data_IF_635055859184
#
_entry.id   IF_635055859184
#
_cell.length_a   1.000
_cell.length_b   1.000
_cell.length_c   1.000
_cell.angle_alpha   90.00
_cell.angle_beta   90.00
_cell.angle_gamma   90.00
#
_symmetry.space_group_name_H-M   'P 1'
#
loop_
_entity.id
_entity.type
_entity.pdbx_description
1 polymer ?
#
# COMPACT_ATOMS: atom_id res chain seq x y z
N UNK A 1 1.60 -20.95 -50.14
CA UNK A 1 0.95 -20.31 -49.06
C UNK A 1 2.12 -20.11 -48.16
N UNK A 2 1.54 -19.10 -47.51
CA UNK A 2 2.38 -17.98 -46.40
C UNK A 2 2.46 -19.11 -45.19
N UNK A 3 3.45 -19.21 -45.04
CA UNK A 3 3.89 -20.19 -43.42
C UNK A 3 3.28 -19.54 -42.40
N UNK A 4 3.11 -20.06 -41.31
CA UNK A 4 2.85 -20.19 -40.06
C UNK A 4 3.14 -19.00 -39.35
N UNK A 5 4.77 -19.16 -39.91
CA UNK A 5 5.63 -18.07 -39.42
C UNK A 5 5.69 -16.41 -39.51
N UNK A 6 4.96 -16.64 -41.22
CA UNK A 6 5.01 -14.91 -41.39
C UNK A 6 3.84 -14.69 -40.81
N UNK A 7 2.25 -15.22 -40.72
CA UNK A 7 1.39 -15.05 -39.78
C UNK A 7 1.52 -14.42 -38.68
N UNK A 8 2.47 -15.40 -37.71
CA UNK A 8 2.83 -14.74 -36.00
C UNK A 8 3.48 -13.54 -36.53
N UNK A 9 4.15 -13.84 -37.43
CA UNK A 9 5.24 -12.21 -37.77
C UNK A 9 4.15 -11.04 -37.67
N UNK A 10 3.18 -11.68 -38.35
CA UNK A 10 2.25 -10.15 -39.45
C UNK A 10 0.90 -9.77 -37.97
N UNK A 11 0.61 -10.47 -37.27
CA UNK A 11 -0.39 -10.06 -36.46
C UNK A 11 0.44 -9.16 -35.15
N UNK A 12 1.36 -9.20 -34.92
CA UNK A 12 1.48 -8.88 -34.10
C UNK A 12 1.80 -7.22 -34.45
N UNK A 13 1.61 -6.97 -35.57
CA UNK A 13 1.77 -5.35 -36.31
C UNK A 13 -0.19 -4.85 -36.46
N UNK A 14 -0.57 -5.79 -35.90
CA UNK A 14 -2.55 -5.49 -36.77
C UNK A 14 -3.29 -4.97 -35.05
N UNK A 15 -2.84 -4.52 -34.34
CA UNK A 15 -3.76 -4.44 -33.01
C UNK A 15 -3.44 -2.90 -32.53
N UNK A 16 -2.92 -2.01 -33.88
CA UNK A 16 -2.63 -0.41 -33.75
C UNK A 16 -4.15 0.05 -34.48
N UNK A 17 -5.30 -0.32 -33.88
CA UNK A 17 -6.53 0.44 -33.90
C UNK A 17 -7.02 1.77 -32.81
N UNK A 18 -7.10 2.49 -33.07
CA UNK A 18 -7.08 3.85 -31.92
C UNK A 18 -7.30 3.66 -30.52
N UNK A 19 -6.25 3.57 -29.90
CA UNK A 19 -5.98 4.27 -28.98
C UNK A 19 -4.70 4.43 -28.32
N UNK A 20 -4.65 5.47 -27.61
CA UNK A 20 -3.12 5.82 -27.37
C UNK A 20 -2.66 5.21 -26.87
N UNK A 21 -1.58 4.38 -27.16
CA UNK A 21 -0.29 3.41 -26.41
C UNK A 21 0.50 4.28 -25.66
N UNK A 22 0.13 3.95 -24.58
CA UNK A 22 0.70 4.51 -23.07
C UNK A 22 2.32 4.84 -23.69
N UNK A 23 3.05 5.47 -23.13
CA UNK A 23 4.42 6.19 -23.68
C UNK A 23 5.42 5.74 -22.69
N UNK A 24 5.14 5.09 -21.76
CA UNK A 24 5.77 3.84 -21.31
C UNK A 24 5.77 2.59 -21.87
N UNK A 25 4.78 2.31 -22.67
CA UNK A 25 4.96 0.54 -23.66
C UNK A 25 6.19 0.71 -24.42
N UNK A 26 5.93 2.06 -25.35
CA UNK A 26 6.97 2.01 -26.12
C UNK A 26 8.61 2.40 -25.86
N UNK A 27 8.48 2.66 -24.50
CA UNK A 27 10.27 2.50 -23.85
C UNK A 27 10.60 1.24 -22.91
N UNK A 28 9.78 0.30 -22.71
CA UNK A 28 9.85 -1.04 -22.25
C UNK A 28 10.48 -1.84 -23.20
N UNK A 29 10.09 -1.87 -24.67
CA UNK A 29 10.34 -2.04 -26.07
C UNK A 29 12.08 -1.21 -26.17
N UNK A 30 12.61 -0.34 -25.68
CA UNK A 30 13.93 0.11 -25.93
C UNK A 30 14.81 0.31 -24.86
N UNK A 31 14.45 -0.40 -23.30
CA UNK A 31 14.73 -0.11 -22.26
C UNK A 31 15.88 -1.07 -21.88
N UNK A 32 16.32 -1.45 -23.25
CA UNK A 32 17.80 -2.36 -23.00
C UNK A 32 19.33 -1.92 -22.67
N UNK A 33 19.05 -0.65 -22.49
CA UNK A 33 20.33 0.09 -21.83
C UNK A 33 20.39 1.37 -21.04
N UNK A 34 19.50 1.26 -20.13
CA UNK A 34 19.90 2.36 -19.35
C UNK A 34 19.76 2.33 -18.10
N UNK A 35 20.68 2.30 -17.01
CA UNK A 35 19.91 2.13 -15.50
C UNK A 35 19.24 3.49 -15.12
N UNK A 36 18.16 3.11 -14.74
CA UNK A 36 17.18 4.00 -13.76
C UNK A 36 17.98 4.75 -13.00
N UNK A 37 18.33 6.14 -13.06
CA UNK A 37 18.97 6.85 -12.45
C UNK A 37 17.96 7.76 -10.91
N UNK A 38 16.36 6.65 -11.31
CA UNK A 38 15.60 7.12 -10.03
C UNK A 38 15.51 5.80 -9.25
N UNK A 39 15.57 6.52 -7.77
CA UNK A 39 15.84 5.81 -6.59
C UNK A 39 14.17 4.53 -6.74
N UNK A 40 14.00 3.81 -6.45
CA UNK A 40 12.62 2.91 -6.05
C UNK A 40 12.41 3.32 -4.42
N UNK A 41 10.89 3.47 -4.90
CA UNK A 41 10.23 4.10 -3.29
C UNK A 41 9.18 2.47 -3.22
N UNK A 42 9.24 2.37 -2.09
CA UNK A 42 8.05 1.52 -1.32
C UNK A 42 6.99 2.37 -0.45
N UNK A 43 6.13 2.37 -0.68
CA UNK A 43 4.80 3.10 0.25
C UNK A 43 3.91 2.02 0.81
N UNK A 44 4.11 1.91 1.97
CA UNK A 44 2.59 1.13 3.17
C UNK A 44 1.95 1.56 3.50
N UNK A 45 0.57 1.57 3.75
CA UNK A 45 -0.41 2.01 3.88
C UNK A 45 -1.19 1.13 4.90
N UNK A 46 -1.34 1.56 5.91
CA UNK A 46 -2.39 0.73 7.19
C UNK A 46 -3.88 1.35 7.30
N UNK A 47 -4.62 0.10 6.76
CA UNK A 47 -5.82 0.52 7.10
C UNK A 47 -6.21 -0.06 8.73
N UNK A 48 -5.89 0.72 9.57
CA UNK A 48 -6.39 0.72 10.76
C UNK A 48 -7.57 0.39 11.38
N UNK A 49 -7.87 -0.72 11.86
CA UNK A 49 -9.30 -1.15 12.27
C UNK A 49 -9.74 -2.58 11.91
N UNK A 50 -8.94 -3.62 11.09
CA UNK A 50 -8.96 -4.79 10.59
C UNK A 50 -10.51 -4.57 9.85
N UNK A 51 -9.94 -4.01 8.39
CA UNK A 51 -11.20 -4.03 7.20
C UNK A 51 -11.80 -5.32 6.48
N UNK A 52 -13.56 -5.20 6.73
CA UNK A 52 -14.04 -6.29 6.18
C UNK A 52 -13.37 -6.84 4.53
N UNK A 53 -12.36 -7.61 4.32
CA UNK A 53 -11.96 -7.94 3.36
C UNK A 53 -12.94 -8.87 2.35
N UNK A 54 -13.87 -9.19 2.79
CA UNK A 54 -14.66 -10.07 2.21
C UNK A 54 -15.98 -8.98 1.37
N UNK A 55 -15.75 -7.81 2.16
CA UNK A 55 -16.61 -6.72 1.30
C UNK A 55 -15.77 -5.44 0.71
N UNK A 56 -14.30 -5.68 0.82
CA UNK A 56 -13.46 -4.66 0.02
C UNK A 56 -13.54 -5.62 -1.51
N UNK A 57 -13.07 -7.30 -1.55
CA UNK A 57 -13.23 -7.98 -2.52
C UNK A 57 -13.81 -8.64 -2.70
N UNK A 58 -15.13 -8.93 -3.15
CA UNK A 58 -16.39 -9.36 -3.14
C UNK A 58 -15.93 -10.72 -3.58
N UNK A 59 -16.02 -11.95 -2.79
CA UNK A 59 -15.85 -13.17 -3.32
C UNK A 59 -17.40 -13.63 -4.24
N UNK A 60 -17.50 -13.04 -5.01
CA UNK A 60 -19.33 -12.94 -5.44
C UNK A 60 -19.01 -14.36 -5.96
N UNK A 61 -18.17 -15.21 -6.93
CA UNK A 61 -18.42 -16.54 -7.02
C UNK A 61 -18.70 -17.30 -6.21
N UNK A 62 -18.52 -17.15 -5.15
CA UNK A 62 -19.34 -17.84 -3.28
C UNK A 62 -20.50 -17.55 -3.48
N UNK A 63 -21.47 -18.90 -3.18
CA UNK A 63 -22.66 -18.72 -2.89
C UNK A 63 -22.66 -18.55 -1.36
N UNK A 64 -21.75 -19.10 -0.31
CA UNK A 64 -21.80 -19.04 1.49
C UNK A 64 -21.42 -17.64 1.49
N UNK A 65 -20.66 -16.39 0.54
CA UNK A 65 -20.76 -15.13 1.30
C UNK A 65 -21.99 -14.59 1.27
N UNK A 66 -23.04 -14.33 0.39
CA UNK A 66 -24.43 -14.26 0.64
C UNK A 66 -25.24 -15.04 1.48
N UNK A 67 -25.43 -16.35 1.58
CA UNK A 67 -25.88 -17.06 2.42
C UNK A 67 -25.19 -16.51 4.10
N UNK A 68 -23.95 -16.17 4.24
CA UNK A 68 -23.67 -15.63 5.53
C UNK A 68 -23.39 -14.37 5.52
N UNK A 69 -23.97 -13.60 4.80
CA UNK A 69 -24.04 -12.17 4.69
C UNK A 69 -25.78 -11.37 4.28
N UNK A 70 -26.62 -12.31 4.71
CA UNK A 70 -27.55 -12.12 4.16
C UNK A 70 -28.45 -10.20 4.15
N UNK A 71 -27.76 -9.53 5.14
CA UNK A 71 -27.99 -8.06 5.25
C UNK A 71 -26.44 -7.32 4.49
N UNK A 72 -25.71 -7.52 4.08
CA UNK A 72 -24.44 -6.74 3.96
C UNK A 72 -23.83 -7.10 2.71
N UNK A 73 -24.05 -8.30 2.16
CA UNK A 73 -24.02 -8.55 0.99
C UNK A 73 -23.36 -7.34 -0.15
N UNK A 74 -22.70 -7.58 -0.69
CA UNK A 74 -22.53 -6.51 -2.03
C UNK A 74 -23.23 -7.74 -3.37
N UNK A 75 -23.96 -6.67 -3.58
CA UNK A 75 -24.76 -7.83 -5.01
C UNK A 75 -23.81 -8.05 -6.07
N UNK A 76 -24.10 -9.32 -6.46
CA UNK A 76 -23.40 -10.05 -7.78
C UNK A 76 -23.24 -9.24 -8.98
N UNK A 77 -22.16 -9.13 -9.82
CA UNK A 77 -21.88 -8.12 -11.01
C UNK A 77 -23.13 -8.24 -11.58
N UNK A 78 -23.78 -7.17 -12.16
CA UNK A 78 -24.93 -6.89 -12.82
C UNK A 78 -24.63 -5.73 -13.85
N UNK A 79 -23.10 -5.15 -13.87
CA UNK A 79 -23.32 -3.63 -14.36
C UNK A 79 -23.59 -2.57 -14.26
N UNK A 80 -24.45 -2.25 -13.01
CA UNK A 80 -24.87 -1.51 -12.33
C UNK A 80 -23.14 -0.79 -11.49
N UNK A 81 -24.18 0.78 -10.70
CA UNK A 81 -22.71 1.04 -9.64
C UNK A 81 -23.24 0.44 -8.24
N UNK A 82 -24.34 -0.24 -8.29
CA UNK A 82 -24.75 -0.95 -6.82
C UNK A 82 -23.96 -2.21 -6.91
N UNK A 83 -23.36 -3.20 -7.42
CA UNK A 83 -22.90 -4.07 -7.31
C UNK A 83 -21.52 -4.29 -7.69
N UNK A 84 -21.01 -5.68 -6.99
CA UNK A 84 -19.93 -5.70 -7.46
C UNK A 84 -19.19 -5.47 -8.81
N UNK A 85 -17.85 -5.08 -9.09
CA UNK A 85 -16.94 -4.80 -10.05
C UNK A 85 -16.45 -6.19 -10.36
N UNK A 86 -16.98 -6.81 -11.50
CA UNK A 86 -16.25 -8.30 -12.01
C UNK A 86 -14.82 -7.84 -12.12
N UNK A 87 -13.91 -8.96 -11.70
CA UNK A 87 -12.62 -9.00 -12.01
C UNK A 87 -12.31 -10.04 -13.03
N UNK A 88 -12.13 -11.05 -12.35
CA UNK A 88 -11.93 -12.53 -12.76
C UNK A 88 -12.94 -13.65 -12.77
N UNK A 89 -14.54 -13.00 -12.49
CA UNK A 89 -15.66 -14.29 -12.52
C UNK A 89 -15.96 -14.70 -11.56
N UNK A 90 -14.63 -14.41 -10.07
CA UNK A 90 -14.55 -15.52 -8.83
C UNK A 90 -14.54 -13.86 -7.73
N UNK A 91 -13.73 -12.57 -8.06
CA UNK A 91 -13.76 -11.83 -7.14
C UNK A 91 -14.10 -10.68 -7.44
N UNK A 92 -14.96 -9.66 -6.94
CA UNK A 92 -14.87 -8.31 -8.04
C UNK A 92 -14.79 -7.21 -6.63
N UNK A 93 -14.52 -6.21 -7.05
CA UNK A 93 -14.32 -4.91 -5.91
C UNK A 93 -15.45 -4.62 -5.75
N UNK A 94 -15.82 -3.93 -4.23
CA UNK A 94 -16.46 -3.73 -3.92
C UNK A 94 -16.80 -2.06 -5.18
N UNK A 95 -18.27 -2.02 -5.36
CA UNK A 95 -18.22 -0.82 -6.36
C UNK A 95 -18.25 0.71 -5.95
N UNK A 96 -17.61 0.89 -4.51
CA UNK A 96 -17.24 2.20 -3.89
C UNK A 96 -15.70 2.36 -4.48
N UNK A 97 -14.86 1.54 -4.69
CA UNK A 97 -13.48 0.92 -5.18
C UNK A 97 -13.88 1.23 -6.71
N UNK A 98 -14.36 1.81 -7.88
CA UNK A 98 -14.64 1.45 -9.04
C UNK A 98 -13.37 2.67 -9.77
N UNK A 99 -12.99 3.45 -9.11
CA UNK A 99 -11.67 4.07 -9.44
C UNK A 99 -10.21 3.74 -9.51
N UNK A 100 -9.85 2.27 -8.65
CA UNK A 100 -9.25 1.01 -8.89
C UNK A 100 -9.28 0.39 -10.31
N UNK A 101 -10.19 0.00 -10.98
CA UNK A 101 -10.88 -0.45 -12.08
C UNK A 101 -9.93 -0.34 -13.50
N UNK A 102 -9.44 1.10 -12.98
CA UNK A 102 -7.95 1.24 -14.25
C UNK A 102 -6.84 0.54 -14.29
N UNK A 103 -6.43 0.50 -13.09
CA UNK A 103 -5.31 0.16 -12.47
C UNK A 103 -5.14 -1.54 -12.35
N UNK A 104 -6.36 -1.90 -11.89
CA UNK A 104 -6.79 -3.69 -12.61
C UNK A 104 -5.95 -3.89 -13.98
N UNK A 105 -7.52 -2.99 -14.94
CA UNK A 105 -7.34 -3.16 -16.27
C UNK A 105 -5.82 -3.22 -16.74
N UNK A 106 -5.16 -2.13 -16.29
CA UNK A 106 -3.90 -2.20 -17.30
C UNK A 106 -2.50 -2.90 -16.17
N UNK A 107 -2.89 -3.83 -15.28
CA UNK A 107 -1.86 -4.60 -14.54
C UNK A 107 -1.34 -3.95 -13.70
N UNK A 108 -1.60 -3.04 -13.41
CA UNK A 108 -0.61 -2.14 -12.29
C UNK A 108 -1.45 -2.53 -10.88
N UNK A 109 -2.39 -3.34 -10.62
CA UNK A 109 -2.93 -3.15 -9.60
C UNK A 109 -3.08 -5.21 -9.05
N UNK A 110 -2.50 -5.56 -8.35
CA UNK A 110 -2.94 -6.93 -8.03
C UNK A 110 -3.30 -7.13 -5.98
N UNK A 111 -4.09 -7.98 -6.50
CA UNK A 111 -5.04 -8.14 -5.76
C UNK A 111 -4.43 -9.77 -4.95
N UNK A 112 -4.15 -9.63 -3.19
CA UNK A 112 -3.72 -10.76 -2.56
C UNK A 112 -4.40 -11.19 -1.37
N UNK A 113 -5.50 -12.48 -1.63
CA UNK A 113 -6.53 -12.78 -0.57
C UNK A 113 -5.92 -13.65 0.07
N UNK A 114 -7.06 -13.85 1.13
CA UNK A 114 -6.52 -14.76 2.31
C UNK A 114 -5.27 -14.75 2.91
N UNK A 115 -4.78 -13.37 3.10
CA UNK A 115 -3.53 -12.95 3.66
C UNK A 115 -3.58 -12.76 4.94
N UNK A 116 -2.86 -13.09 5.99
CA UNK A 116 -2.50 -12.59 7.13
C UNK A 116 -1.31 -12.86 8.69
N UNK A 117 -1.54 -12.57 9.10
CA UNK A 117 -0.65 -13.07 10.57
C UNK A 117 -0.78 -14.42 10.87
N UNK A 118 0.64 -15.31 11.46
CA UNK A 118 0.33 -16.93 11.81
C UNK A 118 -0.43 -16.43 13.00
N UNK A 119 0.08 -15.41 13.67
CA UNK A 119 -0.65 -15.29 15.43
C UNK A 119 -2.11 -14.83 15.20
N UNK A 120 -2.54 -15.27 15.84
CA UNK A 120 -4.01 -15.21 15.58
C UNK A 120 -4.92 -14.15 16.69
N UNK A 121 -3.77 -13.41 17.31
CA UNK A 121 -4.64 -12.40 18.30
C UNK A 121 -5.99 -11.49 17.37
N UNK A 122 -6.37 -11.06 18.17
CA UNK A 122 -7.89 -10.11 17.44
C UNK A 122 -7.66 -9.07 18.08
N UNK A 123 -6.62 -8.39 19.17
CA UNK A 123 -6.22 -7.53 19.50
C UNK A 123 -5.59 -6.58 18.79
N UNK A 124 -6.30 -5.33 18.40
CA UNK A 124 -5.52 -4.36 16.94
C UNK A 124 -4.45 -3.80 18.06
N UNK A 125 -4.01 -3.43 19.32
CA UNK A 125 -3.05 -3.22 19.36
C UNK A 125 -1.53 -4.56 19.00
N UNK A 126 -1.90 -5.54 19.47
CA UNK A 126 -0.98 -6.63 19.24
C UNK A 126 -1.37 -6.70 17.97
N UNK A 127 -1.56 -6.79 17.03
CA UNK A 127 -1.90 -7.44 15.74
C UNK A 127 -1.30 -5.96 14.91
N UNK A 128 -1.88 -4.78 15.36
CA UNK A 128 -0.76 -3.91 14.70
C UNK A 128 0.77 -4.09 14.92
N UNK A 129 1.07 -4.05 15.85
CA UNK A 129 2.39 -4.24 16.71
C UNK A 129 3.36 -5.20 15.47
N UNK A 130 2.68 -6.13 15.53
CA UNK A 130 2.78 -7.62 15.37
C UNK A 130 3.08 -7.36 13.53
N UNK A 131 2.48 -6.73 12.75
CA UNK A 131 2.32 -6.52 11.56
C UNK A 131 3.42 -5.12 11.04
N UNK A 132 3.45 -4.58 11.41
CA UNK A 132 4.60 -3.03 11.74
C UNK A 132 5.99 -3.84 11.91
N UNK A 133 5.88 -4.39 12.83
CA UNK A 133 7.20 -5.19 13.34
C UNK A 133 7.67 -6.28 12.98
N UNK A 134 6.89 -6.73 12.00
CA UNK A 134 7.06 -8.25 10.51
C UNK A 134 7.66 -9.21 11.81
N UNK A 135 6.93 -9.16 12.69
CA UNK A 135 7.38 -10.63 13.93
C UNK A 135 5.77 -10.94 14.81
N UNK A 136 5.43 -11.84 14.12
CA UNK A 136 4.18 -12.36 14.89
C UNK A 136 4.42 -12.49 15.87
N UNK A 137 3.33 -12.71 17.41
CA UNK A 137 3.64 -13.03 18.62
C UNK A 137 4.77 -12.85 19.23
N UNK A 138 6.08 -11.76 18.83
CA UNK A 138 6.67 -11.49 19.81
C UNK A 138 6.78 -9.97 20.02
N UNK A 139 6.54 -9.23 20.76
CA UNK A 139 6.03 -8.04 21.36
C UNK A 139 7.28 -7.30 21.97
N UNK A 140 8.06 -7.93 22.05
CA UNK A 140 9.88 -7.26 22.69
C UNK A 140 10.48 -6.63 21.43
N UNK A 141 9.86 -6.94 19.95
CA UNK A 141 10.58 -6.36 18.78
C UNK A 141 10.38 -5.00 19.07
N UNK A 142 11.44 -4.29 19.12
CA UNK A 142 10.90 -2.57 19.14
C UNK A 142 10.93 -2.04 17.82
N UNK A 143 11.64 -2.49 16.96
CA UNK A 143 11.90 -1.80 15.40
C UNK A 143 11.20 -2.63 14.72
N UNK A 144 10.71 -1.50 13.30
CA UNK A 144 9.87 -2.12 12.17
C UNK A 144 10.77 -2.68 10.90
N UNK A 145 9.74 -3.86 10.36
CA UNK A 145 10.41 -4.40 9.31
C UNK A 145 10.98 -3.41 8.06
N UNK A 146 10.00 -2.21 8.11
CA UNK A 146 9.70 -1.24 6.76
C UNK A 146 11.25 -0.56 7.20
N UNK A 147 11.90 -0.20 8.25
CA UNK A 147 13.48 -0.11 8.29
C UNK A 147 13.89 -0.81 8.34
N UNK A 148 14.03 -2.15 8.43
CA UNK A 148 15.35 -2.96 8.42
C UNK A 148 15.00 -3.06 7.37
N UNK A 149 14.36 -3.15 6.31
CA UNK A 149 14.47 -3.80 4.58
C UNK A 149 15.44 -2.59 3.98
N UNK A 150 15.47 -1.60 4.86
CA UNK A 150 16.41 -0.56 4.09
C UNK A 150 18.06 -0.43 3.83
N UNK A 151 18.52 -1.10 2.76
CA UNK A 151 19.83 -1.06 2.63
C UNK A 151 20.36 0.37 3.37
N UNK A 152 21.92 -0.08 4.00
CA UNK A 152 22.87 0.79 4.53
C UNK A 152 23.21 2.16 3.71
N UNK A 153 23.22 3.13 3.77
CA UNK A 153 23.95 4.15 2.77
C UNK A 153 24.77 5.08 3.56
N UNK A 154 25.72 5.30 3.52
CA UNK A 154 27.00 5.52 3.94
C UNK A 154 26.52 7.19 4.58
N UNK A 155 26.00 8.35 3.24
CA UNK A 155 25.26 9.42 3.62
C UNK A 155 23.91 9.80 3.15
N UNK A 156 23.02 9.12 4.35
CA UNK A 156 21.58 8.70 4.25
C UNK A 156 20.97 10.31 4.11
N UNK A 157 19.83 10.66 2.72
CA UNK A 157 19.06 12.16 2.85
C UNK A 157 18.46 11.56 4.75
N UNK A 158 18.40 12.52 5.00
CA UNK A 158 17.25 12.47 5.89
C UNK A 158 15.78 12.55 5.90
N UNK A 159 15.33 12.41 4.70
CA UNK A 159 14.02 12.21 3.81
C UNK A 159 14.07 11.08 3.79
N UNK A 160 14.80 10.12 3.19
CA UNK A 160 14.76 8.77 2.58
C UNK A 160 13.68 7.78 3.37
N UNK A 161 13.58 7.93 4.44
CA UNK A 161 12.58 7.54 5.30
C UNK A 161 11.42 8.08 5.93
N UNK A 162 9.59 8.41 5.46
CA UNK A 162 9.08 9.25 6.13
C UNK A 162 7.33 8.82 5.96
N UNK A 163 7.05 8.94 7.72
CA UNK A 163 5.70 8.61 7.75
C UNK A 163 4.91 10.14 7.59
N UNK A 164 3.45 9.74 7.30
CA UNK A 164 2.23 10.70 7.43
C UNK A 164 1.27 10.21 8.79
N UNK A 165 2.15 10.83 9.56
CA UNK A 165 1.50 10.19 11.01
C UNK A 165 1.88 11.38 12.07
N UNK A 166 1.19 11.43 12.99
CA UNK A 166 1.42 12.65 14.08
C UNK A 166 3.08 11.89 14.84
N UNK A 167 3.57 10.71 14.86
CA UNK A 167 4.52 10.49 15.55
C UNK A 167 5.47 8.99 14.55
N UNK A 168 6.55 8.77 15.00
CA UNK A 168 6.97 7.65 13.67
C UNK A 168 6.62 6.43 14.28
N UNK A 169 6.03 5.47 13.36
CA UNK A 169 5.07 4.54 13.67
C UNK A 169 6.47 3.17 13.56
N UNK A 170 5.80 2.49 14.36
CA UNK A 170 6.76 1.09 14.45
C UNK A 170 7.03 0.27 13.66
N UNK A 171 6.98 0.52 12.43
CA UNK A 171 7.19 -0.13 11.24
C UNK A 171 8.52 0.65 10.17
N UNK A 172 8.50 2.07 11.14
CA UNK A 172 9.51 2.81 10.38
C UNK A 172 10.94 3.26 11.83
N UNK A 173 10.53 2.13 12.86
CA UNK A 173 11.78 2.46 14.06
C UNK A 173 12.55 2.09 14.05
N UNK A 174 13.75 1.92 13.95
CA UNK A 174 15.36 0.81 13.87
C UNK A 174 16.32 1.91 13.63
N UNK A 175 16.96 1.54 13.44
CA UNK A 175 19.08 2.05 12.93
C UNK A 175 18.78 2.91 12.01
N UNK A 176 18.00 2.98 11.07
CA UNK A 176 18.05 4.18 9.66
C UNK A 176 16.95 5.14 10.62
N UNK A 177 17.26 6.46 10.63
CA UNK A 177 16.62 7.30 10.83
C UNK A 177 15.09 7.96 10.12
N UNK A 178 13.82 8.06 10.63
CA UNK A 178 12.75 8.43 10.07
C UNK A 178 11.89 9.73 10.19
N UNK A 179 11.59 10.10 9.72
CA UNK A 179 10.61 11.72 10.01
C UNK A 179 9.08 11.83 10.27
N UNK A 180 8.33 11.78 11.21
CA UNK A 180 7.13 11.73 11.07
C UNK A 180 6.51 13.39 10.78
N UNK A 181 5.82 13.27 9.63
CA UNK A 181 5.55 14.82 9.18
C UNK A 181 3.77 14.56 9.18
N UNK A 182 2.74 15.30 10.13
CA UNK A 182 1.62 15.13 9.89
C UNK A 182 1.30 15.74 8.82
N UNK A 183 2.07 17.04 8.28
CA UNK A 183 1.14 17.89 7.62
C UNK A 183 2.74 18.79 7.46
N UNK A 184 3.11 19.34 5.73
CA UNK A 184 4.29 19.50 5.07
C UNK A 184 3.95 20.89 5.55
N UNK A 185 2.68 21.76 5.33
CA UNK A 185 3.14 22.65 5.52
C UNK A 185 2.77 23.39 6.85
N UNK A 186 2.45 22.52 7.95
CA UNK A 186 2.99 22.85 9.36
C UNK A 186 4.30 22.96 9.67
N UNK A 187 5.33 22.82 9.00
CA UNK A 187 6.97 22.52 9.12
C UNK A 187 7.01 23.62 8.69
N UNK A 188 7.17 24.59 9.96
CA UNK A 188 7.10 26.18 10.08
C UNK A 188 8.53 26.12 11.38
N UNK A 189 9.86 26.40 11.14
CA UNK A 189 10.55 27.35 11.90
C UNK A 189 9.82 28.99 12.39
N UNK A 190 9.42 28.54 14.01
CA UNK A 190 8.60 30.15 14.39
C UNK A 190 9.43 30.83 14.78
N UNK A 191 10.94 30.89 14.60
CA UNK A 191 11.59 31.54 14.46
C UNK A 191 13.06 31.60 13.80
N UNK A 192 13.34 31.93 12.34
CA UNK A 192 14.59 31.80 11.79
C UNK A 192 16.11 31.70 12.79
N UNK A 193 15.71 33.30 13.29
CA UNK A 193 17.05 33.54 13.73
C UNK A 193 17.25 33.01 14.83
N UNK A 194 16.41 32.24 15.67
CA UNK A 194 16.92 31.06 17.24
C UNK A 194 17.34 29.81 16.13
N UNK A 195 16.52 29.26 15.02
CA UNK A 195 16.89 27.95 14.44
C UNK A 195 18.32 28.44 13.55
N UNK A 196 18.74 29.69 13.34
CA UNK A 196 20.39 29.77 12.90
C UNK A 196 20.86 29.97 14.36
N UNK A 197 20.92 30.45 15.57
CA UNK A 197 21.96 30.51 16.32
C UNK A 197 21.61 29.13 16.82
N UNK A 198 20.94 28.22 17.17
CA UNK A 198 20.71 26.51 16.99
C UNK A 198 21.67 26.04 16.22
N UNK A 199 21.42 26.18 15.01
CA UNK A 199 22.54 25.54 13.81
C UNK A 199 23.73 25.96 14.11
N UNK A 200 24.14 27.27 14.61
CA UNK A 200 25.45 27.67 15.07
C UNK A 200 26.25 26.84 16.03
N UNK A 201 25.53 27.01 17.18
CA UNK A 201 25.74 26.17 18.22
C UNK A 201 26.08 24.67 18.22
N UNK A 202 24.93 23.65 17.44
CA UNK A 202 25.47 22.55 16.88
C UNK A 202 26.58 22.30 15.95
N UNK A 203 27.07 23.51 15.25
CA UNK A 203 28.00 23.58 14.32
C UNK A 203 29.54 23.85 15.11
N UNK A 204 29.36 24.36 16.17
CA UNK A 204 30.70 24.52 17.16
C UNK A 204 31.11 23.68 18.33
N UNK A 205 29.73 22.99 18.66
CA UNK A 205 30.14 22.02 19.97
C UNK A 205 31.50 21.04 19.73
N UNK A 206 31.76 20.75 20.53
CA UNK A 206 33.44 19.08 20.16
C UNK A 206 32.57 17.84 19.67
N UNK A 207 31.64 17.62 20.56
CA UNK A 207 30.55 16.04 20.74
C UNK A 207 30.01 15.71 19.23
N UNK A 208 30.69 15.12 18.45
CA UNK A 208 30.54 14.56 16.84
C UNK A 208 29.10 14.02 16.72
N UNK A 209 28.36 13.43 18.17
CA UNK A 209 27.49 12.57 18.01
C UNK A 209 26.43 13.56 18.18
N UNK A 210 26.38 14.88 18.55
CA UNK A 210 25.67 16.00 18.68
C UNK A 210 25.65 16.65 17.91
N UNK A 211 26.89 16.73 16.77
CA UNK A 211 27.02 17.47 15.96
C UNK A 211 26.39 16.52 14.34
N UNK A 212 25.84 15.24 14.60
CA UNK A 212 25.43 14.47 13.51
C UNK A 212 23.96 14.85 13.12
N UNK A 213 23.42 14.56 14.65
CA UNK A 213 22.03 14.46 14.47
C UNK A 213 21.31 15.70 14.45
N UNK A 214 21.95 16.38 14.82
CA UNK A 214 21.67 18.16 14.94
C UNK A 214 21.64 18.79 13.18
N UNK A 215 22.70 18.27 12.73
CA UNK A 215 23.01 18.63 11.44
C UNK A 215 21.73 18.24 10.21
N UNK A 216 21.65 16.43 10.59
CA UNK A 216 20.67 15.98 9.97
C UNK A 216 18.89 17.11 9.47
N UNK A 217 18.85 16.84 11.10
CA UNK A 217 17.64 17.83 11.36
C UNK A 217 17.69 18.84 10.54
N UNK A 218 18.34 19.82 10.50
CA UNK A 218 18.49 21.16 9.95
C UNK A 218 18.46 20.87 8.90
N UNK A 219 19.55 19.75 7.73
CA UNK A 219 19.33 19.58 6.30
C UNK A 219 17.69 19.16 5.96
N UNK A 220 16.76 18.41 7.33
CA UNK A 220 15.92 17.63 6.94
C UNK A 220 14.55 18.96 6.60
N UNK A 221 14.94 19.94 7.83
CA UNK A 221 13.95 20.98 7.74
C UNK A 221 14.06 22.07 6.64
N UNK A 222 15.52 22.27 6.33
CA UNK A 222 15.77 23.24 4.83
C UNK A 222 15.32 22.46 3.75
N UNK A 223 15.56 21.02 3.22
CA UNK A 223 15.00 20.32 2.27
C UNK A 223 12.82 20.66 2.25
N UNK A 224 12.47 20.98 3.28
CA UNK A 224 11.36 20.31 3.51
C UNK A 224 10.42 21.64 3.65
N UNK A 225 11.14 22.86 3.86
CA UNK A 225 10.97 24.64 3.10
C UNK A 225 11.25 24.78 2.04
N UNK A 226 12.36 23.98 1.52
CA UNK A 226 12.43 24.09 0.13
C UNK A 226 10.85 24.01 -0.66
N UNK A 227 10.37 22.43 -0.49
CA UNK A 227 9.49 21.71 -0.95
C UNK A 227 8.09 22.36 -1.18
N UNK A 228 7.68 23.44 1.10
CA UNK A 228 6.97 23.97 0.87
C UNK A 228 6.51 25.46 0.13
N UNK A 229 7.49 25.72 0.30
CA UNK A 229 7.37 26.95 -1.37
C UNK A 229 7.45 26.82 -2.27
N UNK A 230 7.35 25.70 -2.50
CA UNK A 230 7.46 25.26 -3.83
C UNK A 230 5.84 24.92 -4.47
N UNK A 231 4.71 25.81 -4.83
CA UNK A 231 4.10 25.27 -5.43
C UNK A 231 4.21 23.67 -6.08
N UNK A 232 2.87 23.15 -5.74
CA UNK A 232 2.33 21.92 -5.85
C UNK A 232 0.90 21.65 -6.73
N UNK A 233 1.04 21.46 -8.45
CA UNK A 233 -0.13 20.94 -8.75
C UNK A 233 -0.28 19.50 -8.98
N UNK A 234 -1.07 18.91 -8.69
CA UNK A 234 -0.60 17.10 -9.21
C UNK A 234 -1.33 17.40 -10.59
N UNK A 235 -0.49 16.59 -11.65
CA UNK A 235 -0.28 16.23 -12.71
C UNK A 235 -1.43 15.45 -13.62
N UNK A 236 -1.22 14.96 -14.82
CA UNK A 236 -2.29 14.04 -15.38
C UNK A 236 -3.60 14.34 -15.61
N UNK A 237 -3.97 15.34 -14.33
CA UNK A 237 -5.56 15.77 -13.87
C UNK A 237 -5.83 14.83 -12.75
N UNK A 238 -4.96 14.43 -12.04
CA UNK A 238 -5.34 14.17 -10.71
C UNK A 238 -6.15 14.69 -9.67
N UNK A 239 -7.12 13.97 -9.04
CA UNK A 239 -7.57 14.64 -8.12
C UNK A 239 -7.94 14.20 -6.89
N UNK A 240 -6.96 14.56 -5.83
CA UNK A 240 -6.63 13.55 -4.61
C UNK A 240 -8.37 14.15 -3.76
N UNK A 241 -8.96 13.22 -3.13
CA UNK A 241 -9.96 13.69 -2.22
C UNK A 241 -9.51 14.30 -0.69
N UNK A 242 -10.69 15.17 -0.46
CA UNK A 242 -10.36 15.83 0.76
C UNK A 242 -9.86 15.13 2.20
N UNK A 243 -10.02 13.74 1.78
CA UNK A 243 -9.81 12.61 3.35
C UNK A 243 -8.43 12.85 3.64
N UNK A 244 -8.05 12.26 5.14
CA UNK A 244 -6.65 12.10 5.16
C UNK A 244 -6.00 11.54 4.85
N UNK A 245 -5.84 10.28 3.94
CA UNK A 245 -5.44 9.59 2.91
C UNK A 245 -4.87 10.28 1.92
N UNK A 246 -6.05 11.19 0.83
CA UNK A 246 -5.71 11.57 0.06
C UNK A 246 -4.54 12.60 -0.25
N UNK A 247 -4.54 13.13 1.46
CA UNK A 247 -4.14 14.58 1.62
C UNK A 247 -2.31 13.87 1.87
N UNK A 248 -2.44 12.83 2.36
CA UNK A 248 -0.98 12.38 3.15
C UNK A 248 0.23 11.45 1.79
N UNK A 249 -1.09 10.98 0.81
CA UNK A 249 -1.02 10.20 -0.66
C UNK A 249 -0.37 12.07 -1.27
N UNK A 250 -1.15 13.05 -1.40
CA UNK A 250 -0.83 14.15 -2.44
C UNK A 250 0.63 14.75 -1.69
N UNK A 251 1.22 15.06 0.02
CA UNK A 251 2.89 15.21 -0.17
C UNK A 251 3.40 14.22 0.01
N UNK A 252 3.09 13.00 -0.07
CA UNK A 252 4.29 11.82 -0.63
C UNK A 252 4.62 12.15 -1.97
N UNK A 253 3.69 12.23 -2.71
CA UNK A 253 3.48 12.19 -4.47
C UNK A 253 4.88 14.05 -4.25
N UNK A 254 4.26 14.75 -3.80
CA UNK A 254 5.28 16.19 -3.88
C UNK A 254 6.47 15.89 -2.94
N UNK A 255 7.21 15.06 -2.23
CA UNK A 255 8.53 14.63 -2.42
C UNK A 255 9.17 13.69 -2.85
N UNK A 256 8.31 12.86 -3.65
CA UNK A 256 8.59 12.15 -4.87
C UNK A 256 9.25 12.89 -5.74
N UNK A 257 7.95 13.93 -6.11
CA UNK A 257 8.28 14.93 -7.53
C UNK A 257 9.36 16.10 -7.05
N UNK A 258 9.77 15.76 -5.90
CA UNK A 258 11.00 17.19 -5.64
C UNK A 258 12.17 16.14 -5.81
N UNK A 259 12.12 14.57 -5.76
CA UNK A 259 13.35 14.05 -5.89
C UNK A 259 14.08 14.52 -4.68
N UNK A 260 13.57 14.27 -3.49
CA UNK A 260 14.45 14.54 -2.21
C UNK A 260 14.91 13.25 -1.61
N UNK A 261 15.02 12.08 -2.58
CA UNK A 261 15.98 11.00 -1.86
C UNK A 261 15.11 10.03 -0.94
N UNK A 262 13.90 10.58 -1.09
CA UNK A 262 12.84 9.52 -0.44
C UNK A 262 12.59 8.25 -1.20
N UNK A 263 12.91 6.95 -0.34
CA UNK A 263 12.80 5.20 -0.75
C UNK A 263 11.77 4.66 0.29
N UNK A 264 11.44 4.86 1.42
CA UNK A 264 10.01 4.50 1.85
C UNK A 264 9.20 5.42 3.10
N UNK A 265 7.82 5.24 2.60
CA UNK A 265 6.72 6.18 3.06
C UNK A 265 5.83 5.18 3.65
N UNK A 266 5.37 5.88 4.67
CA UNK A 266 4.38 5.02 5.54
C UNK A 266 3.23 6.29 5.78
N UNK A 267 1.77 5.75 5.76
CA UNK A 267 0.61 6.19 5.96
C UNK A 267 -0.18 5.29 6.54
N UNK A 268 -1.21 5.74 7.48
CA UNK A 268 -1.87 5.01 7.71
C UNK A 268 -3.19 5.70 7.68
N UNK A 269 -4.85 5.43 7.85
CA UNK A 269 -6.07 5.58 7.69
C UNK A 269 -7.02 4.99 8.50
N UNK A 270 -7.93 4.99 9.00
CA UNK A 270 -8.44 4.41 10.66
C UNK A 270 -10.15 4.57 10.27
N UNK A 271 -11.34 3.79 10.87
CA UNK A 271 -12.46 3.76 10.42
C UNK A 271 -13.32 2.57 10.05
N UNK A 272 -11.92 1.58 9.98
CA UNK A 272 -12.47 -0.03 9.25
C UNK A 272 -12.97 -1.07 10.83
N UNK A 273 -13.19 -0.22 11.83
CA UNK A 273 -13.46 -1.02 13.06
C UNK A 273 -15.02 -1.04 13.04
N UNK A 274 -15.79 -2.04 12.15
CA UNK A 274 -17.10 -1.22 11.56
C UNK A 274 -17.87 -3.05 12.20
N UNK A 275 -18.56 -2.99 13.66
CA UNK A 275 -18.89 -3.73 14.35
C UNK A 275 -20.61 -3.57 14.14
N UNK A 276 -21.01 -2.10 13.61
CA UNK A 276 -22.43 -2.38 13.66
C UNK A 276 -22.32 -0.89 12.47
N UNK A 277 -23.83 -1.68 11.78
CA UNK A 277 -24.08 -0.32 10.60
C UNK A 277 -23.02 -0.56 9.68
N UNK A 278 -22.14 -1.30 9.25
CA UNK A 278 -21.04 -1.20 8.43
C UNK A 278 -21.52 -0.54 6.87
N UNK A 279 -22.83 -0.91 6.63
CA UNK A 279 -23.55 -0.59 5.48
C UNK A 279 -24.54 0.24 5.72
N UNK A 280 -25.05 1.51 4.72
CA UNK A 280 -26.42 1.62 4.67
C UNK A 280 -27.94 1.01 4.50
N UNK A 281 -28.80 1.81 3.82
CA UNK A 281 -29.87 1.22 3.71
C UNK A 281 -29.67 0.22 2.58
N UNK A 282 -28.66 0.34 1.94
CA UNK A 282 -28.16 -0.63 0.85
C UNK A 282 -26.93 -1.43 0.75
N UNK A 283 -26.67 -2.71 0.69
CA UNK A 283 -25.30 -3.21 0.60
C UNK A 283 -23.74 -2.02 0.49
N UNK A 284 -24.32 -1.44 -0.86
CA UNK A 284 -23.17 -1.01 -1.26
C UNK A 284 -23.05 0.68 -0.65
N UNK A 285 -23.94 1.01 0.13
CA UNK A 285 -23.83 2.51 0.99
C UNK A 285 -23.47 2.46 2.18
N UNK A 286 -23.26 3.57 2.95
CA UNK A 286 -23.25 3.85 4.54
C UNK A 286 -21.49 3.62 4.96
N UNK A 287 -20.96 3.40 6.16
CA UNK A 287 -19.81 3.73 6.52
C UNK A 287 -18.55 3.18 5.58
N UNK A 288 -18.60 1.62 5.37
CA UNK A 288 -17.81 0.95 4.62
C UNK A 288 -17.59 1.55 3.46
N UNK A 289 -19.07 1.91 2.16
CA UNK A 289 -18.43 2.20 1.42
C UNK A 289 -18.14 3.77 1.03
N UNK A 290 -18.02 4.52 1.99
CA UNK A 290 -17.28 5.85 1.94
C UNK A 290 -16.31 6.12 2.60
N UNK A 291 -15.54 4.72 3.45
CA UNK A 291 -14.23 4.83 3.49
C UNK A 291 -13.56 4.30 2.61
N UNK A 292 -14.64 3.31 1.46
CA UNK A 292 -13.69 2.67 0.71
C UNK A 292 -13.42 3.38 -0.54
N UNK A 293 -14.26 4.45 -0.82
CA UNK A 293 -14.47 5.54 -1.70
C UNK A 293 -13.71 6.64 -1.68
N UNK A 294 -12.73 7.43 -0.30
CA UNK A 294 -11.79 8.10 0.20
C UNK A 294 -10.69 7.14 -0.32
N UNK A 295 -10.43 5.95 -0.16
CA UNK A 295 -9.83 5.05 -0.38
C UNK A 295 -9.11 4.97 -1.65
N UNK A 296 -9.93 4.08 -2.16
CA UNK A 296 -9.45 4.17 -3.62
C UNK A 296 -9.51 5.09 -4.41
N UNK A 297 -10.58 6.29 -4.61
CA UNK A 297 -9.84 7.54 -5.03
C UNK A 297 -8.26 7.89 -4.83
N UNK A 298 -7.97 8.30 -3.79
CA UNK A 298 -6.67 8.88 -3.41
C UNK A 298 -5.55 7.67 -4.24
N UNK A 299 -5.96 6.26 -3.79
CA UNK A 299 -4.79 5.65 -4.94
C UNK A 299 -5.02 5.60 -5.97
N UNK A 300 -5.83 5.85 -6.41
CA UNK A 300 -5.97 6.12 -7.83
C UNK A 300 -5.35 7.83 -8.59
N UNK A 301 -5.86 8.52 -7.30
CA UNK A 301 -5.57 10.15 -7.87
C UNK A 301 -3.80 9.52 -7.82
N UNK A 302 -3.64 9.62 -6.52
CA UNK A 302 -1.76 9.31 -6.41
C UNK A 302 -1.07 8.17 -7.44
N UNK A 303 -1.25 6.99 -8.32
CA UNK A 303 -0.95 6.92 -9.59
C UNK A 303 -1.00 7.50 -10.87
N UNK A 304 -2.29 8.19 -11.04
CA UNK A 304 -3.10 9.13 -12.62
C UNK A 304 -1.60 10.47 -12.01
N UNK A 305 -1.44 11.21 -10.46
CA UNK A 305 -0.66 12.34 -10.61
C UNK A 305 0.81 12.07 -10.99
N UNK A 306 1.41 10.56 -10.22
CA UNK A 306 3.15 9.72 -10.69
C UNK A 306 3.13 9.91 -11.68
N UNK A 307 2.18 9.58 -12.97
CA UNK A 307 2.51 8.75 -14.22
C UNK A 307 3.37 8.00 -14.23
N UNK A 308 4.28 8.61 -15.33
CA UNK A 308 5.80 7.49 -15.27
C UNK A 308 6.49 6.95 -14.50
N UNK A 309 6.72 7.98 -13.04
CA UNK A 309 7.02 8.30 -12.16
C UNK A 309 6.85 6.38 -11.17
N UNK A 310 5.67 5.94 -11.68
CA UNK A 310 4.89 4.48 -11.55
C UNK A 310 5.52 3.32 -11.49
N UNK A 311 6.59 3.36 -12.50
CA UNK A 311 7.55 2.70 -12.70
C UNK A 311 8.62 2.47 -11.95
N UNK A 312 8.78 3.43 -10.89
CA UNK A 312 9.93 3.51 -9.56
C UNK A 312 8.80 3.14 -8.15
N UNK A 313 7.65 3.18 -8.16
CA UNK A 313 6.89 3.11 -6.98
C UNK A 313 5.95 1.95 -7.05
N UNK A 314 6.10 1.24 -5.73
CA UNK A 314 5.10 0.00 -5.12
C UNK A 314 5.03 0.31 -3.77
N UNK A 315 3.29 0.38 -4.09
CA UNK A 315 2.22 0.89 -2.63
C UNK A 315 1.89 -0.64 -2.39
N UNK A 316 1.86 -0.95 -0.85
CA UNK A 316 1.54 -1.84 -0.38
C UNK A 316 0.51 -1.55 0.69
N UNK A 317 -0.67 -2.37 0.49
CA UNK A 317 -1.66 -2.26 1.36
C UNK A 317 -2.17 -2.82 2.33
N UNK A 318 -2.11 -3.08 3.95
CA UNK A 318 -2.31 -3.99 4.94
C UNK A 318 -3.67 -3.29 5.92
N UNK A 319 -3.94 -4.50 6.53
CA UNK A 319 -4.64 -4.55 7.51
C UNK A 319 -4.20 -5.44 9.27
N UNK A 320 -4.66 -5.15 10.41
CA UNK A 320 -3.80 -6.20 10.98
C UNK A 320 -4.47 -7.70 10.59
N UNK A 321 -5.73 -7.60 10.79
CA UNK A 321 -6.34 -9.07 10.59
C UNK A 321 -7.57 -9.00 9.79
N UNK A 322 -8.46 -9.95 9.36
CA UNK A 322 -9.61 -9.37 8.67
C UNK A 322 -11.14 -9.21 9.83
N UNK A 323 -12.26 -9.92 8.61
CA UNK A 323 -13.44 -10.16 9.99
C UNK A 323 -14.35 -10.99 9.70
N UNK A 324 -14.81 -11.23 10.73
CA UNK A 324 -15.64 -12.42 10.51
C UNK A 324 -16.73 -12.91 9.51
N UNK A 325 -16.95 -14.26 8.83
CA UNK A 325 -17.13 -14.52 7.57
C UNK A 325 -18.86 -14.65 8.17
N UNK A 326 -19.41 -14.99 8.43
CA UNK A 326 -20.42 -14.30 8.90
C UNK A 326 -20.88 -13.15 9.77
N UNK A 327 -22.24 -12.38 8.82
CA UNK A 327 -22.30 -10.66 9.59
C UNK A 327 -22.95 -11.50 11.18
N UNK A 328 -22.69 -9.80 11.85
CA UNK A 328 -22.91 -10.23 13.27
C UNK A 328 -24.93 -9.31 13.29
N UNK A 329 -25.38 -9.91 14.14
CA UNK A 329 -27.06 -8.82 14.36
C UNK A 329 -26.67 -8.09 14.33
N UNK A 330 -25.98 -6.85 14.15
CA UNK A 330 -25.68 -5.52 14.37
C UNK A 330 -25.73 -4.64 12.68
N UNK A 331 -25.72 -5.75 11.89
CA UNK A 331 -25.58 -5.36 10.44
C UNK A 331 -23.99 -4.91 10.37
N UNK A 332 -22.86 -5.63 11.34
CA UNK A 332 -21.72 -5.44 10.43
C UNK A 332 -21.40 -6.71 11.13
N UNK A 333 -19.79 -6.32 11.38
CA UNK A 333 -18.82 -7.88 11.68
C UNK A 333 -17.81 -7.77 12.81
N UNK A 334 -17.51 -8.86 13.06
CA UNK A 334 -16.43 -9.18 14.00
C UNK A 334 -15.39 -8.85 14.03
N UNK A 335 -14.10 -9.12 14.80
CA UNK A 335 -12.97 -9.76 14.55
C UNK A 335 -12.64 -10.94 13.86
N UNK A 336 -12.03 -11.06 12.39
CA UNK A 336 -11.78 -11.61 12.13
C UNK A 336 -10.27 -12.40 12.46
N UNK A 337 -9.83 -13.10 11.05
CA UNK A 337 -8.36 -13.39 11.18
C UNK A 337 -7.79 -12.97 9.28
N UNK A 338 -8.02 -13.80 8.34
CA UNK A 338 -7.20 -13.36 7.00
C UNK A 338 -8.02 -12.32 6.52
N UNK A 339 -7.09 -11.33 6.07
CA UNK A 339 -7.70 -10.19 4.89
C UNK A 339 -7.24 -10.14 3.63
N UNK A 340 -7.03 -8.83 3.06
CA UNK A 340 -6.74 -8.35 1.51
C UNK A 340 -5.46 -7.94 2.05
N UNK A 341 -4.51 -7.83 0.88
CA UNK A 341 -3.40 -6.46 0.21
C UNK A 341 -3.81 -6.18 -1.01
N UNK A 342 -3.64 -5.15 -1.03
CA UNK A 342 -3.44 -4.51 -2.49
C UNK A 342 -2.28 -4.04 -2.86
N UNK A 343 -1.29 -4.65 -3.66
CA UNK A 343 0.11 -3.62 -4.14
C UNK A 343 0.08 -3.27 -5.62
N UNK A 344 -0.03 -2.25 -5.65
CA UNK A 344 -0.12 -1.31 -7.06
C UNK A 344 1.27 -1.22 -7.17
N UNK A 345 1.42 -0.08 -8.35
CA UNK A 345 3.25 -0.02 -8.93
C UNK A 345 3.60 -0.49 -10.73
N UNK A 346 3.96 0.23 -10.66
CA UNK A 346 4.19 -0.06 -12.43
C UNK A 346 5.38 -1.50 -13.01
N UNK A 347 5.73 -2.16 -12.15
CA UNK A 347 6.88 -3.31 -11.75
C UNK A 347 5.81 -4.38 -11.23
N UNK A 348 4.39 -3.76 -10.92
CA UNK A 348 3.27 -5.12 -10.63
C UNK A 348 3.04 -5.63 -11.30
N UNK A 349 2.55 -7.31 -11.60
CA UNK A 349 2.40 -8.19 -12.12
C UNK A 349 0.68 -8.14 -12.19
N UNK A 350 0.23 -7.02 -11.83
CA UNK A 350 -1.48 -6.88 -11.89
C UNK A 350 -2.38 -7.50 -12.90
N UNK A 351 -3.80 -7.39 -12.79
CA UNK A 351 -5.00 -8.07 -13.18
C UNK A 351 -4.89 -8.99 -12.83
N UNK A 352 -4.58 -9.64 -11.60
CA UNK A 352 -4.82 -10.95 -10.73
C UNK A 352 -4.98 -10.65 -9.57
N UNK A 353 -5.89 -11.68 -9.31
CA UNK A 353 -5.61 -12.25 -7.50
C UNK A 353 -5.22 -13.05 -7.49
N UNK A 354 -3.96 -13.10 -6.05
CA UNK A 354 -2.91 -13.74 -5.49
C UNK A 354 -3.63 -14.48 -4.44
N UNK A 355 -2.50 -15.94 -4.37
CA UNK A 355 -3.28 -16.36 -2.82
C UNK A 355 -3.72 -17.58 -3.07
N UNK A 356 -4.46 -18.70 -1.80
CA UNK A 356 -4.96 -19.88 -2.07
C UNK A 356 -6.32 -19.36 -1.65
N UNK A 357 -6.88 -19.56 -2.29
CA UNK A 357 -8.67 -18.89 -1.38
C UNK A 357 -8.80 -20.53 -0.74
N UNK A 358 -9.29 -20.68 0.18
CA UNK A 358 -9.75 -21.33 0.93
C UNK A 358 -10.50 -21.56 0.83
N UNK A 359 -11.90 -20.72 0.27
CA UNK A 359 -13.63 -21.03 0.85
C UNK A 359 -13.62 -20.37 1.54
N UNK A 360 -15.22 -20.90 1.81
CA UNK A 360 -16.19 -20.17 2.87
C UNK A 360 -17.01 -21.03 3.62
N UNK A 361 -16.96 -22.32 3.26
CA UNK A 361 -17.82 -23.55 3.74
C UNK A 361 -17.08 -23.73 5.35
N UNK A 362 -17.51 -23.93 6.32
CA UNK A 362 -17.54 -23.79 7.85
C UNK A 362 -16.53 -24.86 7.87
N UNK A 363 -15.79 -26.08 7.00
CA UNK A 363 -14.79 -26.89 7.67
C UNK A 363 -13.47 -25.87 6.65
N UNK A 364 -14.04 -24.93 5.99
CA UNK A 364 -12.70 -24.17 5.55
C UNK A 364 -12.38 -22.89 6.06
N UNK A 365 -12.68 -22.38 7.13
CA UNK A 365 -13.10 -21.31 7.75
C UNK A 365 -12.10 -21.79 9.08
N UNK A 366 -11.23 -20.94 9.41
CA UNK A 366 -10.49 -20.94 10.94
C UNK A 366 -11.91 -20.60 11.77
N UNK A 367 -11.21 -21.95 12.86
CA UNK A 367 -12.44 -22.49 13.91
C UNK A 367 -13.79 -22.60 13.41
N UNK A 368 -14.02 -22.41 12.20
CA UNK A 368 -15.54 -22.51 11.84
C UNK A 368 -15.94 -21.15 11.65
N UNK A 369 -15.65 -20.13 11.40
CA UNK A 369 -15.75 -18.83 11.79
C UNK A 369 -15.13 -17.37 11.15
N UNK A 370 -13.93 -18.16 11.07
CA UNK A 370 -13.23 -16.88 10.24
C UNK A 370 -12.64 -16.98 8.87
N UNK A 371 -12.18 -16.27 7.87
CA UNK A 371 -11.44 -16.21 6.25
C UNK A 371 -9.88 -17.28 7.25
N UNK A 372 -9.86 -18.34 6.38
CA UNK A 372 -8.49 -18.44 7.25
C UNK A 372 -7.68 -18.22 6.18
N UNK A 373 -5.95 -18.23 6.86
CA UNK A 373 -5.10 -17.75 6.69
C UNK A 373 -4.28 -18.20 5.38
N UNK A 374 -4.01 -18.32 4.20
CA UNK A 374 -3.38 -19.11 3.42
C UNK A 374 -2.12 -18.26 3.10
N UNK A 375 -1.98 -17.22 2.60
CA UNK A 375 -1.38 -16.78 2.98
C UNK A 375 -0.43 -15.53 4.00
N UNK A 376 0.88 -16.10 4.20
CA UNK A 376 1.67 -15.26 5.36
C UNK A 376 1.78 -13.43 4.58
N UNK A 377 1.65 -12.87 5.34
CA UNK A 377 1.71 -11.19 4.63
C UNK A 377 3.10 -11.01 4.61
N UNK A 378 3.67 -11.75 5.28
CA UNK A 378 5.44 -11.70 5.34
C UNK A 378 6.06 -11.98 4.05
N UNK A 379 5.22 -13.00 3.82
CA UNK A 379 5.74 -13.79 2.00
C UNK A 379 5.21 -12.34 1.17
N UNK A 380 4.27 -11.86 1.12
CA UNK A 380 3.91 -10.39 0.25
C UNK A 380 4.85 -9.26 0.67
N UNK A 381 5.55 -9.09 1.74
CA UNK A 381 6.06 -8.14 2.09
C UNK A 381 7.68 -8.47 1.44
N UNK A 382 7.99 -9.65 2.13
CA UNK A 382 9.38 -10.24 1.61
C UNK A 382 9.51 -9.94 -0.12
N UNK A 383 8.82 -10.01 -0.66
CA UNK A 383 8.93 -10.13 -1.99
C UNK A 383 9.35 -8.53 -2.60
N UNK A 384 8.34 -7.79 -2.02
CA UNK A 384 8.93 -6.25 -2.10
C UNK A 384 10.19 -5.85 -1.78
N UNK A 385 10.49 -6.03 -0.58
CA UNK A 385 11.97 -5.91 0.31
C UNK A 385 12.78 -6.55 -0.74
N UNK A 386 13.08 -7.82 -1.85
CA UNK A 386 13.33 -7.95 -2.12
C UNK A 386 13.74 -7.43 -3.84
N UNK A 387 12.64 -7.39 -4.32
CA UNK A 387 12.60 -6.75 -5.88
C UNK A 387 12.31 -5.18 -6.26
N UNK A 388 11.94 -4.71 -5.18
CA UNK A 388 11.86 -3.56 -4.75
C UNK A 388 13.01 -2.53 -4.30
N UNK A 389 13.19 -3.06 -2.99
CA UNK A 389 14.35 -2.35 -1.80
C UNK A 389 15.43 -2.94 -2.51
N UNK A 390 15.41 -4.01 -3.26
CA UNK A 390 17.12 -4.65 -3.64
C UNK A 390 18.09 -5.45 -2.14
N UNK A 391 17.25 -5.38 -0.91
CA UNK A 391 17.50 -6.25 0.29
C UNK A 391 17.38 -7.73 0.09
N UNK A 392 17.78 -8.24 0.34
CA UNK A 392 17.81 -9.89 -0.17
C UNK A 392 17.59 -10.45 1.20
N UNK A 393 18.79 -9.82 2.55
CA UNK A 393 18.67 -10.10 3.90
C UNK A 393 16.91 -10.36 4.54
N UNK A 394 16.31 -11.76 3.74
CA UNK A 394 15.08 -11.44 4.32
C UNK A 394 14.72 -11.84 6.00
N UNK A 395 16.12 -12.94 6.34
CA UNK A 395 15.57 -13.29 7.76
C UNK A 395 16.20 -11.97 8.55
N UNK A 396 16.86 -10.90 7.98
CA UNK A 396 16.93 -10.07 8.96
C UNK A 396 16.02 -9.02 9.34
N UNK A 397 15.12 -8.66 8.07
CA UNK A 397 14.17 -7.89 8.26
C UNK A 397 12.78 -8.57 8.63
N UNK A 398 12.52 -9.83 8.58
CA UNK A 398 11.62 -11.07 9.13
C UNK A 398 12.13 -11.95 9.72
N UNK A 399 13.07 -11.54 11.05
CA UNK A 399 13.47 -12.79 11.85
C UNK A 399 12.44 -13.45 12.17
N UNK A 400 12.73 -15.34 11.81
CA UNK A 400 12.27 -16.34 11.88
C UNK A 400 10.97 -16.60 10.97
N UNK A 401 10.93 -15.80 9.98
CA UNK A 401 10.11 -16.27 8.28
C UNK A 401 11.35 -16.82 7.78
N UNK A 402 11.02 -17.76 6.93
CA UNK A 402 11.23 -18.25 5.86
C UNK A 402 10.62 -17.80 4.85
N UNK A 403 10.70 -17.09 3.34
CA UNK A 403 9.91 -16.84 2.27
C UNK A 403 9.44 -18.02 1.39
N UNK A 404 9.97 -19.10 1.55
CA UNK A 404 9.63 -20.35 0.63
C UNK A 404 9.88 -19.61 -0.78
N UNK A 405 10.20 -18.84 -1.02
CA UNK A 405 10.23 -18.28 -2.48
C UNK A 405 8.92 -17.07 -2.96
N UNK A 406 9.41 -16.45 -4.19
CA UNK A 406 8.61 -15.53 -4.73
C UNK A 406 7.58 -15.52 -4.90
N UNK A 407 6.27 -15.01 -4.59
CA UNK A 407 5.09 -15.23 -4.83
C UNK A 407 4.67 -14.86 -6.55
N UNK A 408 5.33 -14.08 -6.98
CA UNK A 408 5.91 -13.22 -8.38
C UNK A 408 4.46 -11.91 -8.67
N UNK A 409 4.67 -11.42 -7.35
CA UNK A 409 3.63 -10.05 -7.55
C UNK A 409 4.31 -9.08 -8.75
N UNK A 410 5.75 -8.87 -7.88
CA UNK A 410 6.51 -7.91 -9.23
C UNK A 410 7.68 -9.03 -10.25
N UNK A 411 7.42 -8.18 -11.03
CA UNK A 411 8.41 -8.38 -12.25
C UNK A 411 9.69 -8.38 -11.76
N UNK A 412 10.96 -9.15 -12.62
CA UNK A 412 12.10 -8.78 -11.84
C UNK A 412 12.66 -7.89 -13.08
#
# INVERSE_FOLDING_TARGET
MPTRRLFLKSSALAMFGVGSVPSWLGRALYAKEAPSARKKILIAIFQRGAVDGLNVVVPHGEPAYYSLRPSIAIPRPDGSDRAAIDLDSRFGLHPSLHSLKTLWDQRQLAIIEAVGSPDPTRSHFDAQDYMESGTPGLKATLDGWLNRAMVAEAHPCPLRAVSLTPEVPRTLRGKNEALAINNINDFQVKDPRVAATFESMYGTTADQVLNGTGRETFDAIKIMQSIQKTPYTPANGAHYPGGRLGQSLQQIARMIKADVGLEVAFTDVGGWDTHVNEVGPQPHTGQLSNLLRDFGDALAAFSQDMGDRMADITVVTMSEFGRTVKENGDRGTDHGHANVMFVMGGAVRGGRVYGEWPGLEREQLYEGRDLNVTTDFRAVLSELVMKQMGNREIASVFPGFSSGGTRGILSV
#
